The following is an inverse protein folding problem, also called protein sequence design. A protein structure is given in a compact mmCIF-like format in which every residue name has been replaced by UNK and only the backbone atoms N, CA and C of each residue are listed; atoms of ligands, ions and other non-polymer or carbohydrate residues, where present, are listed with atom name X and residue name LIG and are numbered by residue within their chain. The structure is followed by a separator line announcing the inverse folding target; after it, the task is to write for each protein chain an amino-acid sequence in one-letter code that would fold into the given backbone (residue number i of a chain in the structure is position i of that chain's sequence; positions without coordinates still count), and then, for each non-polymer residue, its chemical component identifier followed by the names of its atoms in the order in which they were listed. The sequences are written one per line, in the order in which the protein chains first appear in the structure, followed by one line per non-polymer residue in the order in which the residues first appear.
data_IF_297889044481
#
_entry.id   IF_297889044481
#
_cell.length_a   1.000
_cell.length_b   1.000
_cell.length_c   1.000
_cell.angle_alpha   90.00
_cell.angle_beta   90.00
_cell.angle_gamma   90.00
#
_symmetry.space_group_name_H-M   'P 1'
#
loop_
_entity.id
_entity.type
_entity.pdbx_description
1 polymer ?
#
# COMPACT_ATOMS: atom_id res chain seq x y z
N UNK A 1 -5.84 -17.58 20.28
CA UNK A 1 -7.49 -17.55 20.95
C UNK A 1 -8.51 -18.68 20.53
N UNK A 2 -8.28 -18.85 19.47
CA UNK A 2 -9.14 -19.99 18.55
C UNK A 2 -8.38 -21.41 18.88
N UNK A 3 -7.41 -21.54 18.52
CA UNK A 3 -7.18 -22.99 19.08
C UNK A 3 -7.95 -23.14 20.78
N UNK A 4 -7.32 -22.09 21.88
CA UNK A 4 -7.63 -22.78 23.08
C UNK A 4 -9.32 -22.71 23.02
N UNK A 5 -10.36 -21.98 22.57
CA UNK A 5 -11.52 -21.97 22.63
C UNK A 5 -12.24 -23.40 21.48
N UNK A 6 -11.26 -23.83 20.69
CA UNK A 6 -11.89 -25.21 19.78
C UNK A 6 -11.49 -26.04 21.43
N UNK A 7 -10.46 -26.17 21.82
CA UNK A 7 -10.07 -27.45 23.44
C UNK A 7 -11.47 -27.39 24.05
N UNK A 8 -11.81 -26.18 24.72
CA UNK A 8 -12.56 -26.01 25.50
C UNK A 8 -14.23 -26.22 25.14
N UNK A 9 -14.71 -26.21 23.74
CA UNK A 9 -15.63 -26.97 22.97
C UNK A 9 -15.03 -28.39 22.97
N UNK A 10 -14.07 -28.83 22.72
CA UNK A 10 -14.10 -30.33 22.85
C UNK A 10 -14.46 -31.06 24.31
N UNK A 11 -13.97 -30.38 25.07
CA UNK A 11 -14.13 -30.18 26.25
C UNK A 11 -15.73 -30.47 26.78
N UNK A 12 -16.38 -29.42 26.74
CA UNK A 12 -17.71 -29.20 26.60
C UNK A 12 -18.46 -30.54 26.29
N UNK A 13 -18.24 -31.22 24.94
CA UNK A 13 -19.08 -31.89 23.58
C UNK A 13 -18.43 -33.40 24.78
N UNK A 14 -17.14 -33.40 24.99
CA UNK A 14 -16.83 -34.75 25.85
C UNK A 14 -17.77 -34.86 27.02
N UNK A 15 -18.14 -34.31 28.44
CA UNK A 15 -18.51 -33.57 29.27
C UNK A 15 -19.54 -33.96 29.34
N UNK A 16 -20.65 -33.37 28.15
CA UNK A 16 -21.92 -33.90 27.96
C UNK A 16 -22.34 -35.11 27.37
N UNK A 17 -21.08 -36.02 27.07
CA UNK A 17 -21.51 -37.60 26.88
C UNK A 17 -21.47 -38.01 27.80
N UNK A 18 -20.51 -37.80 28.88
CA UNK A 18 -20.80 -38.59 30.14
C UNK A 18 -21.33 -38.14 30.97
N UNK A 19 -22.02 -37.16 31.21
CA UNK A 19 -23.33 -36.47 31.97
C UNK A 19 -24.12 -37.38 31.84
N UNK A 20 -24.84 -37.43 30.30
CA UNK A 20 -25.61 -38.36 29.45
C UNK A 20 -25.58 -40.30 29.87
N UNK A 21 -24.26 -40.43 30.34
CA UNK A 21 -24.34 -41.48 30.17
C UNK A 21 -24.33 -41.96 31.64
N UNK A 22 -24.04 -40.92 32.65
CA UNK A 22 -24.15 -41.18 33.97
C UNK A 22 -25.71 -41.14 34.70
N UNK A 23 -26.65 -39.86 33.97
CA UNK A 23 -28.05 -39.88 33.93
C UNK A 23 -28.32 -41.45 33.67
N UNK A 24 -28.11 -41.94 32.18
CA UNK A 24 -28.74 -43.15 31.75
C UNK A 24 -28.60 -44.40 32.85
N UNK A 25 -27.64 -44.31 33.40
CA UNK A 25 -27.28 -45.76 34.18
C UNK A 25 -27.81 -45.14 35.97
N UNK A 26 -28.49 -44.34 36.04
CA UNK A 26 -28.83 -43.81 37.73
C UNK A 26 -27.48 -44.11 38.61
N UNK A 27 -26.39 -43.37 37.87
CA UNK A 27 -25.17 -43.57 39.35
C UNK A 27 -25.92 -42.46 40.49
N UNK A 28 -24.75 -42.27 41.33
CA UNK A 28 -24.82 -41.58 42.49
C UNK A 28 -25.27 -40.15 42.37
N UNK A 29 -26.33 -39.53 42.79
CA UNK A 29 -26.68 -38.18 42.33
C UNK A 29 -25.85 -37.16 42.87
N UNK A 30 -24.49 -37.20 43.99
CA UNK A 30 -23.57 -35.89 43.74
C UNK A 30 -22.18 -36.37 42.52
N UNK A 31 -22.27 -37.66 41.94
CA UNK A 31 -21.33 -37.45 40.78
C UNK A 31 -22.27 -36.70 39.61
N UNK A 32 -23.14 -37.02 39.23
CA UNK A 32 -24.52 -36.50 38.23
C UNK A 32 -24.17 -34.85 38.25
N UNK A 33 -24.76 -34.60 39.53
CA UNK A 33 -24.53 -32.87 40.11
C UNK A 33 -23.03 -32.49 39.87
N UNK A 34 -22.16 -32.97 40.24
CA UNK A 34 -20.86 -32.27 39.69
C UNK A 34 -20.70 -32.35 38.38
N UNK A 35 -20.71 -33.41 37.74
CA UNK A 35 -20.40 -33.57 36.13
C UNK A 35 -21.61 -32.34 35.63
N UNK A 36 -22.61 -32.12 35.85
CA UNK A 36 -23.46 -31.06 36.09
C UNK A 36 -23.05 -29.50 35.89
N UNK A 37 -22.00 -29.60 37.13
CA UNK A 37 -21.53 -28.04 37.07
C UNK A 37 -20.45 -27.70 36.17
N UNK A 38 -19.74 -28.93 36.23
CA UNK A 38 -18.37 -29.01 35.05
C UNK A 38 -19.32 -28.22 33.77
N UNK A 39 -20.38 -29.40 33.52
CA UNK A 39 -20.82 -28.46 32.15
C UNK A 39 -21.20 -27.33 31.71
N UNK A 40 -22.02 -27.12 32.85
CA UNK A 40 -22.17 -25.19 33.05
C UNK A 40 -21.45 -24.31 33.20
N UNK A 41 -20.31 -24.90 33.87
CA UNK A 41 -18.93 -23.81 33.62
C UNK A 41 -18.47 -23.76 32.48
N UNK A 42 -18.13 -24.72 31.95
CA UNK A 42 -17.72 -24.91 30.37
C UNK A 42 -18.99 -24.45 29.35
N UNK A 43 -20.28 -24.44 29.31
CA UNK A 43 -20.77 -23.85 28.58
C UNK A 43 -21.29 -22.42 28.92
N UNK A 44 -20.52 -21.71 30.05
CA UNK A 44 -20.63 -20.28 30.36
C UNK A 44 -19.27 -19.42 29.57
N UNK A 45 -18.40 -20.32 29.68
CA UNK A 45 -17.10 -19.91 29.59
C UNK A 45 -17.29 -20.01 27.74
N UNK A 46 -17.53 -21.02 27.37
CA UNK A 46 -17.88 -20.66 25.94
C UNK A 46 -18.59 -19.59 25.42
N UNK A 47 -20.04 -19.23 26.04
CA UNK A 47 -20.61 -18.18 25.55
C UNK A 47 -20.02 -16.94 25.93
N UNK A 48 -18.97 -16.59 27.13
CA UNK A 48 -18.50 -15.27 27.28
C UNK A 48 -17.23 -15.38 25.93
N UNK A 49 -16.79 -16.76 25.74
CA UNK A 49 -15.75 -16.37 24.54
C UNK A 49 -16.37 -16.24 23.03
N UNK A 50 -17.50 -16.20 22.77
CA UNK A 50 -18.38 -16.22 21.36
C UNK A 50 -18.95 -14.68 21.70
N UNK A 51 -18.93 -14.41 23.15
CA UNK A 51 -19.44 -12.75 23.29
C UNK A 51 -18.20 -11.89 22.89
N UNK A 52 -16.87 -12.02 23.55
CA UNK A 52 -15.72 -11.44 22.91
C UNK A 52 -15.21 -11.09 22.10
N UNK A 53 -15.40 -12.54 21.62
CA UNK A 53 -14.99 -12.34 19.95
C UNK A 53 -15.74 -11.40 18.71
N UNK A 54 -17.61 -11.82 19.46
CA UNK A 54 -18.36 -10.51 18.99
C UNK A 54 -17.99 -8.99 19.00
N UNK A 55 -17.89 -9.09 20.26
CA UNK A 55 -17.54 -7.58 20.14
C UNK A 55 -15.90 -6.91 19.75
N UNK A 56 -15.15 -7.97 19.45
CA UNK A 56 -13.98 -7.77 19.20
C UNK A 56 -14.37 -7.31 17.40
N UNK A 57 -14.88 -8.53 17.08
CA UNK A 57 -15.23 -8.52 15.99
C UNK A 57 -16.21 -6.83 15.51
N UNK A 58 -16.61 -6.08 16.24
CA UNK A 58 -17.43 -5.48 15.92
C UNK A 58 -16.48 -4.06 16.00
N UNK A 59 -15.36 -3.90 16.76
CA UNK A 59 -14.77 -3.03 17.16
C UNK A 59 -13.83 -3.11 16.04
N UNK A 60 -13.09 -4.43 15.20
CA UNK A 60 -12.40 -4.23 13.98
C UNK A 60 -13.28 -3.44 12.61
N UNK A 61 -14.56 -4.14 13.18
CA UNK A 61 -15.68 -3.40 11.65
C UNK A 61 -15.48 -2.10 11.83
N UNK A 62 -15.75 -1.29 12.96
CA UNK A 62 -15.49 0.25 13.54
C UNK A 62 -14.24 0.70 12.94
N UNK A 63 -12.89 0.16 13.91
CA UNK A 63 -11.64 0.94 12.92
C UNK A 63 -11.45 1.05 11.25
N UNK A 64 -12.51 -0.49 11.00
CA UNK A 64 -11.95 -0.56 9.78
C UNK A 64 -12.96 0.71 8.29
N UNK A 65 -14.32 0.44 8.90
CA UNK A 65 -15.07 1.38 8.03
C UNK A 65 -15.54 2.69 8.57
N UNK A 66 -15.22 2.79 9.94
CA UNK A 66 -15.56 4.52 10.13
C UNK A 66 -13.98 5.18 10.46
N UNK A 67 -13.45 4.60 10.88
CA UNK A 67 -11.82 5.51 10.97
C UNK A 67 -10.96 5.17 9.89
N UNK A 68 -10.58 4.35 9.33
CA UNK A 68 -9.65 4.05 8.31
C UNK A 68 -9.88 4.32 7.22
N UNK A 69 -11.24 3.84 6.71
CA UNK A 69 -11.73 4.35 5.20
C UNK A 69 -11.51 6.04 5.00
N UNK A 70 -12.02 6.56 6.03
CA UNK A 70 -11.90 8.34 5.86
C UNK A 70 -10.88 8.67 6.18
N UNK A 71 -9.57 8.19 6.65
CA UNK A 71 -8.12 8.20 6.62
C UNK A 71 -7.58 8.26 5.25
N UNK A 72 -7.97 7.03 4.60
CA UNK A 72 -7.44 7.30 3.16
C UNK A 72 -8.21 7.64 2.91
N UNK A 73 -9.33 8.24 2.24
CA UNK A 73 -9.81 9.44 1.69
C UNK A 73 -9.33 10.16 1.66
N UNK A 74 -9.08 10.88 3.01
CA UNK A 74 -7.97 12.38 3.21
C UNK A 74 -7.34 12.23 2.63
N UNK A 75 -6.41 11.20 2.81
CA UNK A 75 -4.78 10.77 2.05
C UNK A 75 -4.93 10.71 0.50
N UNK A 76 -5.84 10.25 -0.16
CA UNK A 76 -5.81 10.32 -1.55
C UNK A 76 -6.29 11.57 -1.73
N UNK A 77 -7.42 12.58 -0.92
CA UNK A 77 -7.44 14.13 -1.59
C UNK A 77 -6.34 14.80 -1.15
N UNK A 78 -5.26 14.93 -0.48
CA UNK A 78 -4.06 15.60 0.48
C UNK A 78 -2.83 14.86 -1.16
N UNK A 79 -3.24 13.71 -1.47
CA UNK A 79 -2.51 13.75 -3.10
C UNK A 79 -3.04 13.99 -3.94
N UNK A 80 -4.13 14.15 -4.36
CA UNK A 80 -4.73 14.15 -5.39
C UNK A 80 -4.18 16.43 -5.84
N UNK A 81 -4.35 17.06 -4.25
CA UNK A 81 -3.75 18.47 -4.24
C UNK A 81 -2.50 19.01 -4.78
N UNK A 82 -1.36 17.40 -4.38
CA UNK A 82 0.29 17.81 -4.10
C UNK A 82 0.38 17.40 -5.46
N UNK A 83 0.00 16.29 -6.41
CA UNK A 83 0.02 16.15 -7.60
C UNK A 83 -0.29 17.20 -8.72
N UNK A 84 -1.33 18.04 -8.45
CA UNK A 84 -2.05 18.88 -9.51
C UNK A 84 -0.81 20.30 -8.79
N UNK A 85 -0.38 20.57 -7.95
CA UNK A 85 0.60 22.02 -7.66
C UNK A 85 1.98 21.29 -8.28
N UNK A 86 2.58 19.88 -8.20
CA UNK A 86 3.38 19.38 -8.60
C UNK A 86 3.45 19.49 -9.93
N UNK A 87 2.61 19.05 -11.02
CA UNK A 87 1.85 19.07 -12.07
C UNK A 87 1.79 20.40 -12.87
N UNK A 88 1.47 21.23 -12.51
CA UNK A 88 1.85 22.81 -13.11
C UNK A 88 2.88 23.07 -12.62
N UNK A 89 3.69 22.80 -11.55
CA UNK A 89 5.53 23.51 -11.30
C UNK A 89 6.28 22.39 -11.82
N UNK A 90 6.20 21.47 -12.64
CA UNK A 90 7.04 20.63 -13.87
C UNK A 90 6.10 20.96 -14.84
N UNK A 91 5.30 20.98 -15.37
CA UNK A 91 4.89 21.96 -16.98
C UNK A 91 5.74 23.38 -17.00
N UNK A 92 5.00 24.26 -15.78
CA UNK A 92 5.97 25.41 -16.29
C UNK A 92 7.59 25.30 -16.02
N UNK A 93 8.36 24.64 -15.62
CA UNK A 93 9.76 24.49 -15.49
C UNK A 93 9.94 24.06 -16.98
N UNK A 94 9.06 23.13 -17.74
CA UNK A 94 9.28 22.40 -18.70
C UNK A 94 9.60 23.60 -19.90
N UNK A 95 8.45 24.16 -19.67
CA UNK A 95 8.13 25.35 -21.01
C UNK A 95 8.99 26.16 -20.73
N UNK A 96 9.67 27.08 -19.46
CA UNK A 96 10.78 27.96 -19.22
C UNK A 96 12.11 27.22 -19.69
N UNK A 97 12.58 25.77 -19.93
CA UNK A 97 13.35 24.99 -20.09
C UNK A 97 13.52 24.89 -21.75
N UNK A 98 12.18 24.76 -22.45
CA UNK A 98 11.77 24.62 -24.03
C UNK A 98 12.38 25.55 -24.47
N UNK A 99 11.98 27.32 -23.69
CA UNK A 99 11.95 28.83 -24.54
C UNK A 99 13.37 28.55 -24.18
N UNK A 100 14.06 28.55 -23.41
CA UNK A 100 16.02 28.75 -23.10
C UNK A 100 16.47 27.98 -23.78
N UNK A 101 16.54 26.60 -24.23
CA UNK A 101 16.47 25.59 -25.34
C UNK A 101 16.96 26.86 -26.72
N UNK A 102 16.39 27.29 -26.91
CA UNK A 102 15.82 27.96 -28.28
C UNK A 102 16.71 29.14 -28.34
N UNK A 103 17.31 29.92 -26.89
CA UNK A 103 17.57 31.19 -26.67
C UNK A 103 19.24 31.22 -25.79
N UNK A 104 20.07 30.22 -25.94
CA UNK A 104 20.75 30.78 -25.40
C UNK A 104 22.20 30.09 -26.41
N UNK A 105 23.02 31.03 -26.45
CA UNK A 105 24.37 30.90 -27.15
C UNK A 105 25.28 30.82 -25.81
N UNK A 106 25.29 30.21 -24.48
CA UNK A 106 25.53 30.81 -23.85
C UNK A 106 27.25 30.05 -23.83
N UNK A 107 28.62 30.95 -24.24
CA UNK A 107 29.91 29.86 -24.00
C UNK A 107 30.16 30.03 -22.49
N UNK A 108 30.12 29.07 -21.82
CA UNK A 108 30.57 29.55 -20.42
C UNK A 108 32.08 29.00 -20.44
N UNK A 109 32.64 29.98 -19.41
CA UNK A 109 34.39 29.95 -19.32
C UNK A 109 33.93 30.10 -17.65
N UNK A 110 34.21 29.41 -17.46
CA UNK A 110 34.48 29.15 -15.57
C UNK A 110 35.45 27.56 -15.40
N UNK A 111 36.14 28.36 -13.93
CA UNK A 111 37.17 27.22 -13.53
C UNK A 111 37.22 25.97 -13.84
N UNK A 112 37.97 25.10 -14.47
CA UNK A 112 37.97 23.55 -14.73
C UNK A 112 37.60 22.47 -13.44
N UNK A 113 38.17 23.22 -12.46
CA UNK A 113 37.85 22.82 -10.85
C UNK A 113 36.72 23.09 -10.15
N UNK A 114 36.27 24.07 -10.67
CA UNK A 114 34.69 24.35 -9.89
C UNK A 114 33.60 23.84 -10.73
N UNK A 115 33.79 23.50 -12.23
CA UNK A 115 32.85 22.91 -13.23
C UNK A 115 33.00 21.19 -12.21
N UNK A 116 34.27 20.19 -12.23
CA UNK A 116 34.15 19.24 -11.56
C UNK A 116 33.53 19.52 -10.61
N UNK A 117 33.83 20.29 -9.44
CA UNK A 117 32.66 20.14 -8.17
C UNK A 117 31.29 20.42 -8.54
N UNK A 118 30.76 20.87 -9.28
CA UNK A 118 29.42 21.43 -9.45
C UNK A 118 29.06 20.09 -10.08
N UNK A 119 29.41 19.63 -11.21
CA UNK A 119 28.79 18.37 -11.77
C UNK A 119 28.60 16.90 -11.30
N UNK A 120 29.95 16.90 -10.28
CA UNK A 120 29.92 15.80 -9.18
C UNK A 120 29.03 15.75 -8.44
N UNK A 121 28.74 16.99 -7.69
CA UNK A 121 27.75 17.02 -7.26
C UNK A 121 25.91 16.67 -7.89
N UNK A 122 25.97 17.57 -8.65
CA UNK A 122 24.92 17.04 -9.19
C UNK A 122 24.50 15.49 -9.90
N UNK A 123 25.50 15.07 -10.18
CA UNK A 123 25.46 13.37 -10.23
C UNK A 123 24.73 12.71 -9.22
N UNK A 124 25.53 13.37 -7.99
CA UNK A 124 25.62 12.79 -6.73
C UNK A 124 23.94 13.05 -6.58
N UNK A 125 23.45 14.28 -6.40
CA UNK A 125 21.87 14.87 -6.38
C UNK A 125 20.56 13.70 -7.46
N UNK A 126 21.20 13.77 -8.45
CA UNK A 126 20.61 12.81 -9.26
C UNK A 126 20.70 11.56 -8.82
N UNK A 127 21.27 10.86 -8.18
CA UNK A 127 21.25 9.25 -8.04
C UNK A 127 20.56 9.35 -6.99
N UNK A 128 20.91 10.51 -5.83
CA UNK A 128 20.28 10.54 -4.43
C UNK A 128 18.54 10.87 -4.51
N UNK A 129 17.98 11.58 -5.62
CA UNK A 129 16.67 11.56 -5.79
C UNK A 129 16.41 10.29 -6.79
N UNK A 130 16.84 9.83 -7.66
CA UNK A 130 16.79 8.30 -8.23
C UNK A 130 16.30 7.16 -6.84
N UNK A 131 17.07 7.43 -5.74
CA UNK A 131 16.65 6.00 -5.02
C UNK A 131 15.43 6.43 -4.13
N UNK A 132 15.28 8.22 -3.78
CA UNK A 132 14.58 8.41 -3.04
C UNK A 132 13.01 8.36 -3.69
N UNK A 133 13.17 8.47 -4.88
CA UNK A 133 11.81 8.47 -5.73
C UNK A 133 11.61 6.64 -5.47
N UNK A 134 12.37 6.15 -5.75
CA UNK A 134 12.27 4.51 -5.71
C UNK A 134 11.53 3.85 -4.34
N UNK A 135 12.24 4.49 -3.46
CA UNK A 135 12.01 4.21 -1.82
C UNK A 135 10.74 4.93 -2.11
N UNK A 136 10.22 6.10 -1.91
CA UNK A 136 8.93 6.58 -2.00
C UNK A 136 7.46 6.09 -2.40
N UNK A 137 7.92 5.71 -3.74
CA UNK A 137 7.07 4.50 -4.36
C UNK A 137 6.73 3.32 -3.81
N UNK A 138 7.92 2.84 -3.41
CA UNK A 138 7.86 1.46 -2.76
C UNK A 138 7.19 1.41 -1.53
N UNK A 139 7.10 2.52 -0.74
CA UNK A 139 6.69 2.80 0.56
C UNK A 139 5.49 2.94 0.42
N UNK A 140 4.61 3.17 -0.41
CA UNK A 140 3.53 3.77 -0.70
C UNK A 140 2.51 1.91 -1.20
N UNK A 141 3.59 1.31 -2.14
CA UNK A 141 2.55 -0.10 -2.02
C UNK A 141 3.05 -1.00 -1.06
N UNK A 142 4.11 -0.67 -0.39
CA UNK A 142 4.37 -1.67 0.58
C UNK A 142 3.06 -1.21 2.03
N UNK A 143 2.57 -0.13 2.10
CA UNK A 143 1.72 -0.14 3.24
C UNK A 143 0.10 -0.22 2.73
N UNK A 144 0.21 0.30 1.25
CA UNK A 144 -1.01 -0.78 1.09
C UNK A 144 -1.25 -2.00 0.96
N UNK A 145 -0.51 -2.43 0.46
CA UNK A 145 -0.33 -3.96 0.52
C UNK A 145 -0.85 -4.52 2.03
N UNK A 146 0.26 -3.87 2.96
CA UNK A 146 0.26 -4.45 4.37
C UNK A 146 -1.59 -4.21 4.75
N UNK A 147 -1.76 -2.97 4.77
CA UNK A 147 -3.73 -2.47 4.73
C UNK A 147 -4.53 -4.08 4.11
N UNK A 148 -4.19 -3.96 2.65
CA UNK A 148 -4.69 -4.96 2.12
C UNK A 148 -5.05 -6.68 2.58
N UNK A 149 -3.69 -6.66 3.09
CA UNK A 149 -3.53 -8.55 3.75
C UNK A 149 -4.02 -8.08 5.22
N UNK A 150 -3.96 -7.01 5.73
CA UNK A 150 -4.86 -6.98 6.97
C UNK A 150 -6.24 -7.12 6.79
N UNK A 151 -7.02 -6.63 5.66
CA UNK A 151 -8.43 -6.44 5.19
C UNK A 151 -8.67 -8.26 5.06
N UNK A 152 -7.78 -8.95 4.08
CA UNK A 152 -8.21 -10.49 4.19
C UNK A 152 -8.31 -11.17 4.98
N UNK A 153 -7.35 -10.51 6.14
CA UNK A 153 -7.53 -11.61 7.44
C UNK A 153 -8.82 -11.36 8.20
N UNK A 154 -9.54 -10.04 8.54
CA UNK A 154 -11.24 -9.42 8.80
C UNK A 154 -11.91 -10.62 7.66
N UNK A 155 -11.57 -11.02 6.69
CA UNK A 155 -12.86 -11.38 6.51
C UNK A 155 -12.94 -13.11 6.85
N UNK A 156 -11.84 -13.40 7.00
CA UNK A 156 -11.43 -15.18 6.86
C UNK A 156 -11.92 -15.69 8.40
N UNK A 157 -12.10 -14.62 9.36
CA UNK A 157 -12.32 -14.68 10.79
C UNK A 157 -14.28 -14.65 10.66
N UNK A 158 -14.95 -14.40 9.54
CA UNK A 158 -16.23 -14.74 9.26
C UNK A 158 -16.98 -16.09 8.81
N UNK A 159 -15.73 -16.86 7.97
CA UNK A 159 -16.17 -17.94 7.18
C UNK A 159 -16.35 -19.21 8.03
N UNK A 160 -15.31 -19.43 9.45
CA UNK A 160 -15.17 -20.61 9.95
C UNK A 160 -16.27 -21.23 11.17
N UNK A 161 -17.04 -20.55 10.55
CA UNK A 161 -18.11 -20.88 11.87
C UNK A 161 -19.59 -21.77 11.22
N UNK A 162 -19.57 -22.96 10.14
CA UNK A 162 -20.66 -24.14 10.33
C UNK A 162 -21.67 -24.30 9.14
N UNK A 163 -22.01 -25.01 8.69
CA UNK A 163 -23.18 -25.34 8.27
C UNK A 163 -24.04 -25.81 9.71
N UNK A 164 -24.57 -24.97 10.01
CA UNK A 164 -26.13 -24.65 10.61
C UNK A 164 -26.71 -23.50 10.67
N UNK A 165 -28.07 -23.17 10.44
CA UNK A 165 -28.82 -21.93 9.89
C UNK A 165 -28.84 -21.55 11.56
N UNK A 166 -27.52 -20.21 11.69
CA UNK A 166 -28.05 -19.10 12.27
C UNK A 166 -28.26 -17.90 11.94
N UNK A 167 -28.86 -17.11 12.08
CA UNK A 167 -29.28 -15.88 11.30
C UNK A 167 -27.75 -15.21 11.08
N UNK A 168 -28.10 -14.83 9.54
CA UNK A 168 -26.77 -14.41 8.75
C UNK A 168 -26.23 -12.96 9.54
N UNK A 169 -25.20 -12.71 9.87
CA UNK A 169 -24.74 -11.87 10.65
C UNK A 169 -24.83 -10.68 9.37
N UNK A 170 -25.06 -9.41 9.70
CA UNK A 170 -25.56 -8.55 8.30
C UNK A 170 -23.88 -8.67 7.36
N UNK A 171 -23.38 -8.22 7.91
CA UNK A 171 -22.14 -8.09 6.95
C UNK A 171 -21.82 -9.37 5.56
N UNK A 172 -22.75 -10.33 5.41
CA UNK A 172 -22.29 -11.17 4.32
C UNK A 172 -23.47 -10.94 3.38
N UNK A 173 -24.72 -10.02 3.63
CA UNK A 173 -25.82 -9.60 2.68
C UNK A 173 -25.35 -8.26 1.82
N UNK A 174 -24.53 -7.47 2.38
CA UNK A 174 -23.93 -6.08 1.81
C UNK A 174 -22.96 -5.87 0.87
N UNK A 175 -22.30 -7.01 0.77
CA UNK A 175 -21.37 -6.46 -0.74
C UNK A 175 -19.76 -6.20 0.35
N UNK A 176 -18.35 -6.40 0.21
CA UNK A 176 -17.64 -5.92 0.71
C UNK A 176 -17.80 -4.51 0.94
N UNK A 177 -17.26 -3.98 1.83
CA UNK A 177 -16.84 -2.35 1.89
C UNK A 177 -16.20 -1.85 1.43
N UNK A 178 -16.52 -0.84 1.39
CA UNK A 178 -15.93 0.70 0.42
C UNK A 178 -14.18 0.23 0.18
N UNK A 179 -13.77 0.01 1.66
CA UNK A 179 -12.29 -0.12 1.59
C UNK A 179 -11.78 -1.52 1.27
N UNK A 180 -12.00 -2.36 0.85
CA UNK A 180 -11.64 -3.07 0.08
C UNK A 180 -11.63 -2.96 -1.11
N UNK A 181 -12.71 -2.37 -1.83
CA UNK A 181 -12.39 -1.87 -3.53
C UNK A 181 -11.26 -0.59 -3.58
N UNK A 182 -11.22 0.51 -2.39
CA UNK A 182 -10.20 1.77 -2.20
C UNK A 182 -8.73 0.74 -2.54
N UNK A 183 -8.51 -0.33 -0.99
CA UNK A 183 -7.36 -0.54 -1.84
C UNK A 183 -6.91 -1.66 -2.76
N UNK A 184 -7.65 -1.77 -2.82
CA UNK A 184 -7.14 -2.70 -3.97
C UNK A 184 -7.30 -2.36 -5.70
N UNK A 185 -7.86 -1.45 -5.75
CA UNK A 185 -7.96 -0.56 -7.11
C UNK A 185 -6.86 0.48 -7.37
N UNK A 186 -6.42 1.08 -5.86
CA UNK A 186 -5.60 1.69 -5.84
C UNK A 186 -4.12 1.31 -5.62
N UNK A 187 -4.07 0.14 -4.95
CA UNK A 187 -2.56 -1.03 -5.26
C UNK A 187 -2.72 -0.92 -7.09
N UNK A 188 -3.39 -1.94 -7.49
CA UNK A 188 -3.59 -1.46 -8.85
C UNK A 188 -3.34 -0.24 -10.01
N UNK A 189 -4.14 0.70 -9.70
CA UNK A 189 -3.26 2.28 -10.14
C UNK A 189 -1.90 2.41 -9.85
N UNK A 190 -1.20 2.68 -8.71
CA UNK A 190 -0.29 2.61 -8.88
C UNK A 190 0.89 1.87 -9.39
N UNK A 191 0.48 0.60 -10.00
CA UNK A 191 1.22 -0.14 -10.73
C UNK A 191 1.47 0.21 -12.51
N UNK A 192 0.29 1.29 -13.01
CA UNK A 192 0.60 1.82 -14.00
C UNK A 192 1.14 3.19 -14.27
N UNK A 193 1.53 3.21 -13.01
CA UNK A 193 1.73 4.94 -13.50
C UNK A 193 3.59 4.62 -13.89
N UNK A 194 3.64 5.45 -14.79
CA UNK A 194 5.22 5.69 -15.80
C UNK A 194 6.16 5.76 -14.13
N UNK A 195 6.69 5.11 -13.73
CA UNK A 195 7.31 4.65 -12.66
C UNK A 195 9.15 4.94 -13.37
N UNK A 196 8.81 3.69 -14.45
CA UNK A 196 10.27 3.65 -14.83
C UNK A 196 10.51 4.23 -15.77
N UNK A 197 9.79 5.21 -16.66
CA UNK A 197 10.12 6.51 -17.14
C UNK A 197 11.23 7.41 -16.55
N UNK A 198 10.62 8.16 -15.40
CA UNK A 198 11.11 8.83 -14.14
C UNK A 198 12.19 8.54 -13.83
N UNK A 199 12.32 7.23 -13.46
CA UNK A 199 13.82 6.26 -13.18
C UNK A 199 14.95 6.27 -14.28
N UNK A 200 14.48 5.92 -15.22
CA UNK A 200 15.08 6.21 -16.55
C UNK A 200 15.93 7.13 -16.90
N UNK A 201 14.81 8.48 -17.39
CA UNK A 201 15.69 9.42 -17.22
C UNK A 201 16.01 10.16 -16.33
N UNK A 202 16.29 10.23 -14.96
CA UNK A 202 16.84 10.63 -14.07
C UNK A 202 18.42 10.26 -14.30
N UNK A 203 18.60 8.96 -15.11
CA UNK A 203 19.67 7.91 -14.74
C UNK A 203 20.45 8.44 -16.24
N UNK A 204 19.75 8.63 -17.01
CA UNK A 204 20.03 9.10 -18.53
C UNK A 204 20.83 10.58 -18.09
N UNK A 205 20.07 11.20 -17.24
CA UNK A 205 20.57 12.68 -16.96
C UNK A 205 21.80 12.66 -16.34
N UNK A 206 21.81 11.66 -15.40
CA UNK A 206 23.18 11.26 -14.98
C UNK A 206 23.95 11.03 -15.30
N UNK A 207 23.95 10.02 -16.40
CA UNK A 207 25.14 9.41 -17.06
C UNK A 207 25.79 10.33 -17.81
N UNK A 208 24.85 11.88 -18.54
CA UNK A 208 25.08 12.86 -19.40
C UNK A 208 26.04 13.75 -18.40
N UNK A 209 25.33 13.87 -17.09
CA UNK A 209 26.00 14.76 -16.33
C UNK A 209 27.13 14.45 -15.75
N UNK A 210 27.60 12.80 -15.66
CA UNK A 210 28.72 12.10 -16.04
C UNK A 210 30.14 12.23 -16.85
N UNK A 211 29.45 12.39 -17.67
CA UNK A 211 30.43 13.15 -18.91
C UNK A 211 30.98 14.22 -19.04
N UNK A 212 30.42 15.22 -18.31
CA UNK A 212 31.80 16.29 -17.68
C UNK A 212 32.56 16.72 -16.50
N UNK A 213 32.86 14.91 -16.01
CA UNK A 213 34.08 14.98 -15.10
C UNK A 213 34.81 14.20 -16.26
N UNK A 214 36.11 14.57 -15.59
CA UNK A 214 37.39 13.96 -16.82
C UNK A 214 37.01 12.44 -16.26
N UNK A 215 37.59 11.54 -17.55
CA UNK A 215 37.37 10.35 -17.76
C UNK A 215 38.64 10.06 -16.43
N UNK A 216 38.18 9.11 -15.56
CA UNK A 216 39.62 8.59 -14.80
C UNK A 216 39.83 7.08 -15.75
N UNK A 217 40.87 7.55 -16.55
CA UNK A 217 41.40 6.23 -16.90
C UNK A 217 41.78 5.74 -15.66
N UNK A 218 41.24 4.66 -15.56
CA UNK A 218 41.49 3.22 -14.55
C UNK A 218 42.79 2.71 -15.52
N UNK A 219 44.06 3.11 -15.06
CA UNK A 219 45.38 2.78 -15.63
C UNK A 219 45.42 1.34 -14.70
N UNK A 220 44.66 0.26 -15.18
CA UNK A 220 44.90 -0.90 -15.36
C UNK A 220 46.42 -1.14 -16.07
N UNK A 221 47.64 -0.88 -15.01
CA UNK A 221 48.92 -1.16 -16.02
C UNK A 221 49.35 -3.04 -14.46
N UNK A 222 48.82 -3.41 -15.31
CA UNK A 222 49.39 -4.91 -15.48
C UNK A 222 50.45 -4.83 -14.40
N UNK A 223 51.08 -5.70 -13.08
CA UNK A 223 52.13 -6.30 -12.87
C UNK A 223 53.61 -5.83 -13.23
N UNK A 224 54.40 -5.45 -11.97
CA UNK A 224 55.24 -5.85 -11.97
C UNK A 224 55.95 -6.01 -10.59
N UNK A 225 56.79 -7.02 -9.85
CA UNK A 225 56.74 -6.73 -8.56
C UNK A 225 58.25 -6.26 -8.08
N UNK A 226 58.39 -5.43 -6.88
CA UNK A 226 58.97 -5.37 -5.99
C UNK A 226 58.88 -3.69 -5.02
N UNK A 227 59.30 -4.22 -3.58
CA UNK A 227 59.17 -2.59 -3.10
C UNK A 227 60.16 -2.28 -2.38
N UNK A 228 60.74 -1.60 -2.90
CA UNK A 228 61.71 -0.19 -1.98
C UNK A 228 61.46 1.28 -1.94
N UNK A 229 61.26 1.34 -0.40
CA UNK A 229 61.40 3.12 -0.47
C UNK A 229 62.84 3.70 -0.26
N UNK A 230 63.09 4.22 -0.87
CA UNK A 230 63.91 5.41 -0.48
C UNK A 230 63.78 6.79 -1.03
N UNK A 231 64.00 7.51 0.18
CA UNK A 231 64.28 8.82 0.11
C UNK A 231 64.42 9.88 -0.71
N UNK A 232 63.47 10.91 -0.42
CA UNK A 232 64.15 12.57 -1.62
C UNK A 232 65.62 12.83 -1.16
N UNK A 233 66.16 13.37 -2.11
CA UNK A 233 66.99 14.23 -2.10
C UNK A 233 67.30 15.52 -3.35
N UNK A 234 67.00 16.73 -3.35
CA UNK A 234 66.98 17.77 -4.41
C UNK A 234 68.46 17.61 -4.72
N UNK A 235 68.82 17.75 -5.95
CA UNK A 235 69.37 18.96 -7.29
C UNK A 235 69.05 18.74 -8.33
N UNK A 236 69.19 19.92 -8.93
CA UNK A 236 69.47 20.85 -10.15
C UNK A 236 69.94 20.16 -10.92
N UNK A 237 69.41 19.57 -12.49
CA UNK A 237 70.22 19.86 -13.53
C UNK A 237 68.92 19.60 -14.34
N UNK A 238 69.41 21.24 -15.43
CA UNK A 238 68.67 21.01 -16.83
C UNK A 238 68.74 20.19 -17.76
N UNK A 239 67.84 19.16 -18.21
CA UNK A 239 67.93 18.81 -19.66
C UNK A 239 66.63 18.67 -20.08
N UNK A 240 66.42 18.94 -21.45
CA UNK A 240 65.19 19.30 -22.04
C UNK A 240 64.45 17.67 -22.64
N UNK A 241 63.23 17.92 -21.97
CA UNK A 241 62.12 16.86 -23.05
C UNK A 241 60.60 17.42 -22.60
N UNK A 242 60.49 18.08 -23.79
CA UNK A 242 59.22 17.90 -24.88
C UNK A 242 58.19 16.79 -24.28
N UNK A 243 57.37 16.66 -23.67
CA UNK A 243 56.53 15.79 -23.41
C UNK A 243 54.97 16.81 -23.63
N UNK A 244 54.91 16.32 -24.93
CA UNK A 244 53.34 16.59 -25.46
C UNK A 244 52.36 17.39 -24.52
N UNK A 245 51.92 18.52 -24.21
CA UNK A 245 51.14 18.87 -24.56
C UNK A 245 49.76 17.65 -25.49
N UNK A 246 49.52 16.33 -24.70
CA UNK A 246 48.07 16.15 -25.27
C UNK A 246 46.74 16.77 -25.05
N UNK A 247 46.86 18.01 -26.41
CA UNK A 247 45.97 18.64 -26.79
C UNK A 247 45.08 17.40 -27.18
N UNK A 248 43.96 16.74 -26.36
CA UNK A 248 42.90 15.96 -26.83
C UNK A 248 42.43 16.78 -27.47
N UNK A 249 41.33 16.65 -28.71
CA UNK A 249 41.23 17.80 -29.83
C UNK A 249 39.63 17.95 -28.83
N UNK A 250 39.23 19.53 -28.94
CA UNK A 250 38.00 19.93 -28.20
C UNK A 250 36.80 18.75 -28.58
N UNK A 251 36.65 18.16 -27.69
CA UNK A 251 35.43 16.86 -28.06
C UNK A 251 34.40 18.43 -28.08
N UNK A 252 33.64 18.01 -28.87
CA UNK A 252 32.48 18.83 -29.22
C UNK A 252 31.69 19.38 -28.23
N UNK A 253 32.38 20.49 -27.82
CA UNK A 253 31.60 20.72 -26.32
C UNK A 253 30.35 21.07 -26.55
N UNK A 254 29.70 21.61 -27.67
CA UNK A 254 28.11 21.88 -28.05
C UNK A 254 27.51 20.74 -28.40
N UNK A 255 27.88 19.85 -28.71
CA UNK A 255 27.60 18.39 -28.58
C UNK A 255 27.20 17.75 -27.70
N UNK A 256 28.05 17.54 -26.60
CA UNK A 256 28.02 17.31 -24.85
C UNK A 256 26.72 18.20 -24.41
N UNK A 257 27.12 19.53 -24.69
CA UNK A 257 25.76 19.94 -23.70
C UNK A 257 24.84 19.76 -24.56
N UNK A 258 24.58 19.92 -25.67
CA UNK A 258 23.46 20.02 -26.62
C UNK A 258 22.65 18.38 -26.04
N UNK A 259 23.29 17.60 -25.62
CA UNK A 259 23.26 15.73 -25.56
C UNK A 259 22.62 16.09 -24.06
N UNK A 260 23.38 16.71 -22.69
CA UNK A 260 22.98 16.93 -21.65
C UNK A 260 21.53 17.54 -21.40
N UNK A 261 21.02 18.90 -22.25
CA UNK A 261 19.89 20.00 -22.36
C UNK A 261 19.09 19.11 -23.32
N UNK A 262 18.99 18.30 -23.66
CA UNK A 262 18.35 17.34 -24.43
C UNK A 262 17.69 16.42 -23.21
N UNK A 263 18.64 15.21 -22.33
CA UNK A 263 18.14 14.52 -21.23
C UNK A 263 17.28 15.77 -20.17
N UNK A 264 17.99 16.94 -19.52
CA UNK A 264 17.36 17.76 -18.85
C UNK A 264 16.09 17.68 -19.02
N UNK A 265 15.69 18.35 -20.64
CA UNK A 265 14.46 18.78 -20.79
C UNK A 265 13.61 17.50 -21.03
N UNK A 266 13.63 16.06 -21.36
CA UNK A 266 13.48 15.02 -21.39
C UNK A 266 12.91 14.11 -19.62
N UNK A 267 14.22 14.47 -19.12
CA UNK A 267 13.89 13.90 -17.53
C UNK A 267 12.45 15.00 -16.99
N UNK A 268 12.09 16.53 -17.03
CA UNK A 268 11.40 17.20 -16.89
C UNK A 268 10.04 16.64 -17.36
N UNK A 269 10.14 16.47 -18.83
CA UNK A 269 8.70 15.55 -19.23
C UNK A 269 8.68 15.03 -18.84
N UNK A 270 9.07 14.19 -18.43
CA UNK A 270 8.84 12.26 -17.39
C UNK A 270 8.41 12.90 -16.07
N UNK A 271 9.18 13.82 -15.56
CA UNK A 271 7.70 14.26 -14.13
C UNK A 271 6.77 15.37 -14.48
N UNK A 272 6.54 15.80 -15.39
CA UNK A 272 5.33 16.09 -15.55
C UNK A 272 4.43 15.66 -16.10
N UNK A 273 4.78 14.52 -17.00
CA UNK A 273 3.78 13.45 -17.19
C UNK A 273 3.70 12.23 -16.34
N UNK A 274 4.75 12.37 -15.33
CA UNK A 274 4.34 11.42 -13.66
C UNK A 274 3.28 12.17 -13.21
N UNK A 275 3.32 13.34 -12.82
CA UNK A 275 2.57 14.10 -12.30
C UNK A 275 0.94 14.02 -12.56
N UNK A 276 1.20 14.68 -14.23
CA UNK A 276 -0.62 14.85 -14.54
C UNK A 276 -0.97 13.06 -14.82
N UNK A 277 -0.27 11.95 -14.63
CA UNK A 277 -1.22 10.85 -14.52
C UNK A 277 -1.49 10.50 -13.59
N UNK A 278 -0.55 10.66 -12.71
CA UNK A 278 -0.95 11.20 -10.97
C UNK A 278 -2.42 11.50 -10.79
N UNK A 279 -2.32 12.96 -10.81
CA UNK A 279 -3.66 13.69 -10.55
C UNK A 279 -4.87 12.62 -11.39
N UNK A 280 -4.78 12.32 -12.52
CA UNK A 280 -5.96 11.75 -13.17
C UNK A 280 -6.22 10.42 -12.69
N UNK A 281 -5.41 9.27 -11.97
CA UNK A 281 -5.42 8.23 -11.34
C UNK A 281 -5.61 8.54 -10.10
N UNK A 282 -5.53 9.42 -9.23
CA UNK A 282 -5.55 9.52 -8.08
C UNK A 282 -7.69 10.43 -8.06
N UNK A 283 -8.06 10.74 -9.42
CA UNK A 283 -9.26 11.24 -9.55
C UNK A 283 -10.27 10.20 -9.71
N UNK A 284 -9.66 9.29 -10.51
CA UNK A 284 -10.62 8.01 -10.98
C UNK A 284 -10.62 7.27 -9.83
N UNK A 285 -9.89 7.18 -8.69
CA UNK A 285 -10.09 6.20 -7.36
C UNK A 285 -10.68 7.31 -6.84
N UNK A 286 -10.84 8.22 -6.34
CA UNK A 286 -12.04 9.07 -5.35
C UNK A 286 -13.26 8.36 -6.07
N UNK A 287 -13.38 8.78 -7.82
CA UNK A 287 -14.55 8.75 -8.27
C UNK A 287 -14.76 7.27 -8.09
N UNK A 288 -14.08 6.06 -8.21
CA UNK A 288 -14.38 4.29 -7.92
C UNK A 288 -14.61 4.22 -6.25
N UNK A 289 -13.90 4.99 -5.30
CA UNK A 289 -14.60 5.27 -4.02
C UNK A 289 -16.00 5.17 -4.07
N UNK A 290 -16.29 6.68 -4.50
CA UNK A 290 -17.52 7.21 -4.43
C UNK A 290 -18.55 6.07 -4.85
N UNK A 291 -18.38 5.25 -5.92
CA UNK A 291 -19.44 4.43 -6.85
C UNK A 291 -19.34 3.42 -5.65
N UNK A 292 -18.82 2.83 -5.13
CA UNK A 292 -18.27 1.55 -4.10
C UNK A 292 -19.12 2.29 -2.92
N UNK A 293 -19.29 3.00 -2.45
CA UNK A 293 -19.77 3.53 -1.49
C UNK A 293 -21.42 4.06 -2.07
N UNK A 294 -21.14 4.25 -2.45
CA UNK A 294 -23.34 4.43 -3.24
C UNK A 294 -23.88 2.84 -3.24
N UNK A 295 -22.82 2.00 -4.28
CA UNK A 295 -23.67 0.71 -3.70
C UNK A 295 -23.85 -0.26 -3.01
N UNK A 296 -22.84 0.28 -1.78
CA UNK A 296 -22.85 -0.49 -0.33
C UNK A 296 -24.03 0.64 0.64
N UNK A 297 -24.01 1.39 0.39
CA UNK A 297 -24.88 2.18 1.34
C UNK A 297 -26.38 1.46 0.80
N UNK A 298 -26.59 1.97 -0.87
CA UNK A 298 -28.16 1.70 -1.32
C UNK A 298 -28.29 0.31 -1.58
N UNK A 299 -27.39 -0.97 -1.20
CA UNK A 299 -27.71 -2.33 -0.68
C UNK A 299 -28.15 -2.46 0.47
N UNK A 300 -27.07 -1.61 1.59
CA UNK A 300 -27.72 -1.60 2.85
C UNK A 300 -28.95 -1.12 2.98
N UNK A 301 -29.56 -0.31 2.56
CA UNK A 301 -31.09 0.26 2.66
C UNK A 301 -32.09 -0.65 2.44
N UNK A 302 -32.07 -1.38 0.82
CA UNK A 302 -32.97 -1.56 0.29
C UNK A 302 -33.23 -2.97 1.48
N UNK A 303 -32.24 -3.68 1.82
CA UNK A 303 -32.32 -4.67 2.06
C UNK A 303 -33.23 -5.13 3.68
N UNK A 304 -32.68 -3.35 4.87
CA UNK A 304 -33.12 -2.73 5.74
C UNK A 304 -34.66 -2.66 5.33
N UNK A 305 -35.54 -2.38 4.17
CA UNK A 305 -36.40 -2.47 4.13
C UNK A 305 -37.41 -3.44 4.06
N UNK A 306 -36.39 -4.74 3.25
CA UNK A 306 -37.05 -6.40 2.54
C UNK A 306 -37.54 -6.82 4.12
N UNK A 307 -35.98 -6.47 5.19
CA UNK A 307 -36.28 -7.36 6.61
C UNK A 307 -37.35 -6.49 7.15
N UNK A 308 -37.48 -5.48 7.26
CA UNK A 308 -39.37 -4.94 8.10
C UNK A 308 -40.42 -5.32 7.58
N UNK A 309 -39.97 -5.14 6.17
CA UNK A 309 -41.35 -6.01 5.40
C UNK A 309 -41.87 -7.87 5.63
N UNK A 310 -40.79 -8.12 5.89
CA UNK A 310 -40.70 -9.83 6.44
C UNK A 310 -41.08 -10.20 7.92
N UNK A 311 -40.43 -9.09 8.39
CA UNK A 311 -40.98 -9.53 9.99
C UNK A 311 -42.41 -8.69 10.18
N UNK A 312 -43.18 -7.95 9.26
CA UNK A 312 -44.23 -7.64 9.71
C UNK A 312 -45.34 -8.77 9.08
N UNK A 313 -44.91 -9.05 8.20
CA UNK A 313 -45.68 -10.25 7.30
C UNK A 313 -46.00 -11.54 8.48
N UNK A 314 -44.89 -12.05 8.87
CA UNK A 314 -44.62 -13.02 9.99
C UNK A 314 -45.69 -12.27 11.23
N UNK A 315 -45.19 -11.12 11.87
CA UNK A 315 -46.74 -10.39 13.16
C UNK A 315 -48.42 -10.80 12.49
N UNK A 316 -48.31 -10.81 10.86
CA UNK A 316 -50.00 -10.62 10.75
C UNK A 316 -49.75 -12.11 10.87
N UNK A 317 -48.91 -12.78 10.44
CA UNK A 317 -49.43 -14.24 10.18
C UNK A 317 -49.62 -15.34 11.15
N UNK A 318 -48.89 -14.63 12.47
CA UNK A 318 -49.12 -15.42 13.48
C UNK A 318 -50.12 -14.64 14.64
N UNK A 319 -50.72 -13.78 14.11
CA UNK A 319 -52.05 -13.10 14.42
C UNK A 319 -53.29 -13.59 13.54
N UNK A 320 -53.42 -14.21 12.72
CA UNK A 320 -54.52 -14.55 11.82
C UNK A 320 -54.50 -16.04 12.15
N UNK A 321 -53.53 -17.11 12.89
CA UNK A 321 -53.60 -18.48 13.38
C UNK A 321 -53.75 -18.42 14.51
N UNK A 322 -53.53 -17.07 15.51
CA UNK A 322 -53.89 -17.38 16.86
C UNK A 322 -55.74 -17.13 16.99
N UNK A 323 -56.09 -16.32 16.05
CA UNK A 323 -57.85 -16.02 15.70
C UNK A 323 -58.46 -17.48 15.12
N UNK A 324 -57.69 -18.08 14.62
CA UNK A 324 -58.52 -19.19 13.79
C UNK A 324 -58.21 -20.17 14.60
N UNK A 325 -57.56 -20.59 15.76
CA UNK A 325 -57.27 -21.28 16.88
C UNK A 325 -58.30 -21.56 18.36
N UNK A 326 -58.48 -19.64 18.05
CA UNK A 326 -60.17 -19.30 19.40
C UNK A 326 -61.47 -19.61 18.56
N UNK A 327 -61.61 -19.92 17.63
CA UNK A 327 -62.99 -19.95 16.79
C UNK A 327 -63.26 -21.37 17.07
N UNK A 328 -62.23 -22.63 17.06
CA UNK A 328 -62.95 -24.13 17.16
C UNK A 328 -63.27 -24.61 18.75
N UNK A 329 -63.12 -23.55 19.47
CA UNK A 329 -63.40 -24.27 21.15
C UNK A 329 -64.06 -23.44 21.84
N UNK A 330 -65.27 -22.84 20.92
CA UNK A 330 -66.67 -22.70 21.66
C UNK A 330 -67.97 -23.05 20.59
N UNK A 331 -68.46 -24.87 20.78
CA UNK A 331 -69.37 -24.79 20.86
C UNK A 331 -69.84 -26.27 22.15
N UNK A 332 -71.13 -25.85 22.55
CA UNK A 332 -72.25 -26.44 23.68
C UNK A 332 -72.95 -27.29 22.54
#
# INVERSE_FOLDING_TARGET
MVQASGMIRREYDMKCKVLQHLESKGEKTYKIDKTRAVVKDLHSRIRVAILRIDSISKRIEELRDNELQPQLEELIEGLIRMWEVMFECHKLQFQIMSAAYINSHARMVTNSELRRQITSYLEGELHYLSSSFSKWIGAQKSYLAAINGWLYKCVSLKQKTSKKRRPQRPLLSYGPPPIYVTCEIWLEKLGELPIQDVLDSIKSLAGETARFLPRQEKNQGKGSKNPHMKYWNAHIRSESSDNLLRDDPPEDWDSGFDRFRASFLEFVAHLSNFAGSSVKMYTELRQAIQNAKNYYYHRSNSQAQDGQWNSQSQDDNSKSQSQASNSENKKP
#
